data_IF_530032696579
#
_entry.id   IF_530032696579
#
_cell.length_a   1.000
_cell.length_b   1.000
_cell.length_c   1.000
_cell.angle_alpha   90.00
_cell.angle_beta   90.00
_cell.angle_gamma   90.00
#
_symmetry.space_group_name_H-M   'P 1'
#
loop_
_entity.id
_entity.type
_entity.pdbx_description
1 polymer ?
#
# COMPACT_ATOMS: atom_id res chain seq x y z
N UNK A 1 18.84 14.88 -2.57
CA UNK A 1 20.45 15.84 -2.99
C UNK A 1 21.19 14.88 -2.46
N UNK A 2 22.74 14.67 -3.90
CA UNK A 2 23.38 14.31 -3.15
C UNK A 2 24.86 14.65 -3.05
N UNK A 3 24.97 14.24 -1.68
CA UNK A 3 26.25 14.95 -1.42
C UNK A 3 27.96 14.41 -2.37
N UNK A 4 28.31 15.40 -2.72
CA UNK A 4 29.94 15.12 -3.06
C UNK A 4 31.36 15.37 -2.76
N UNK A 5 32.22 14.72 -2.20
CA UNK A 5 33.53 14.90 -1.65
C UNK A 5 34.62 14.53 -3.17
N UNK A 6 35.50 15.91 -3.04
CA UNK A 6 36.37 16.05 -4.08
C UNK A 6 37.63 14.90 -3.40
N UNK A 7 38.06 14.21 -4.11
CA UNK A 7 39.30 13.13 -3.61
C UNK A 7 39.66 13.62 -5.00
N UNK A 8 41.11 13.56 -5.11
CA UNK A 8 41.80 13.82 -6.02
C UNK A 8 41.70 13.96 -7.44
N UNK A 9 40.85 15.48 -6.86
CA UNK A 9 40.39 16.62 -8.12
C UNK A 9 39.30 15.46 -9.11
N UNK A 10 38.69 14.58 -8.43
CA UNK A 10 37.26 14.03 -8.86
C UNK A 10 36.18 13.96 -7.79
N UNK A 11 35.04 14.42 -8.36
CA UNK A 11 33.77 14.47 -7.23
C UNK A 11 33.37 13.53 -7.12
N UNK A 12 33.38 12.41 -5.79
CA UNK A 12 33.11 11.10 -5.32
C UNK A 12 31.62 11.62 -4.69
N UNK A 13 31.02 10.42 -5.10
CA UNK A 13 29.40 11.11 -4.48
C UNK A 13 29.38 10.55 -3.35
N UNK A 14 28.87 10.85 -2.05
CA UNK A 14 28.82 10.33 -0.56
C UNK A 14 27.85 9.35 -0.44
N UNK A 15 28.60 8.21 -0.54
CA UNK A 15 27.51 6.83 0.19
C UNK A 15 26.70 7.06 1.50
N UNK A 16 27.55 7.57 2.19
CA UNK A 16 26.69 7.34 3.90
C UNK A 16 27.71 8.41 4.68
N UNK A 17 26.97 9.22 5.20
CA UNK A 17 27.42 9.60 6.84
C UNK A 17 27.55 9.07 7.87
N UNK A 18 28.36 8.86 8.92
CA UNK A 18 28.05 7.88 9.75
C UNK A 18 28.45 9.30 11.16
N UNK A 19 27.68 9.50 12.31
CA UNK A 19 28.15 9.65 13.77
C UNK A 19 28.22 8.81 14.57
N UNK A 20 29.25 8.97 15.27
CA UNK A 20 29.73 7.93 16.67
C UNK A 20 29.21 9.17 18.03
N UNK A 21 27.76 8.28 18.26
CA UNK A 21 27.28 8.25 19.70
C UNK A 21 27.56 7.14 20.42
N UNK A 22 28.08 7.78 22.02
CA UNK A 22 28.50 6.72 22.82
C UNK A 22 29.14 5.35 22.36
N UNK A 23 30.41 5.61 21.52
CA UNK A 23 31.37 4.67 20.64
C UNK A 23 30.97 3.88 19.54
N UNK A 24 29.35 4.02 19.47
CA UNK A 24 28.54 3.40 18.24
C UNK A 24 28.69 4.24 17.23
N UNK A 25 28.95 3.97 15.75
CA UNK A 25 28.15 4.38 14.40
C UNK A 25 27.45 4.37 13.95
N UNK A 26 26.60 5.51 14.37
CA UNK A 26 25.33 5.60 13.38
C UNK A 26 25.43 6.33 11.90
N UNK A 27 24.40 5.61 11.26
CA UNK A 27 24.01 6.65 9.97
C UNK A 27 23.13 7.95 10.02
N UNK A 28 24.36 9.00 9.22
CA UNK A 28 23.18 10.01 9.49
C UNK A 28 22.11 10.41 7.92
N UNK A 29 21.23 10.12 8.50
CA UNK A 29 20.17 10.55 7.70
C UNK A 29 20.10 11.02 6.49
N UNK A 30 19.85 12.60 7.13
CA UNK A 30 20.09 14.17 6.73
C UNK A 30 20.93 14.92 7.23
N UNK A 31 21.64 15.75 6.56
CA UNK A 31 22.59 16.39 6.93
C UNK A 31 22.12 17.95 6.60
N UNK A 32 22.30 18.55 7.35
CA UNK A 32 21.97 20.24 7.02
C UNK A 32 23.24 21.37 7.26
N UNK A 33 23.45 22.38 6.37
CA UNK A 33 24.31 23.70 6.71
C UNK A 33 23.73 24.67 6.93
N UNK A 34 24.06 25.63 7.28
CA UNK A 34 23.41 26.84 8.08
C UNK A 34 23.87 27.69 6.38
N UNK A 35 23.01 28.38 5.87
CA UNK A 35 23.26 29.73 4.91
C UNK A 35 23.78 31.02 5.24
N UNK A 36 23.64 31.88 4.75
CA UNK A 36 24.26 33.30 5.43
C UNK A 36 23.04 34.18 5.84
N UNK A 37 21.59 33.46 5.51
CA UNK A 37 20.83 33.82 5.73
C UNK A 37 20.06 33.52 7.41
N UNK A 38 21.09 32.61 8.00
CA UNK A 38 20.54 31.69 9.24
C UNK A 38 19.85 30.72 9.20
N UNK A 39 19.40 30.31 7.82
CA UNK A 39 18.69 29.42 7.06
C UNK A 39 19.25 27.99 7.11
N UNK A 40 18.95 26.47 7.72
CA UNK A 40 19.31 25.77 7.33
C UNK A 40 18.54 25.27 5.96
N UNK A 41 20.08 24.59 5.63
CA UNK A 41 19.46 24.12 4.19
C UNK A 41 20.42 22.74 3.63
N UNK A 42 18.99 22.00 3.38
CA UNK A 42 19.30 20.26 3.17
C UNK A 42 20.95 20.25 2.54
N UNK A 43 21.73 19.87 2.81
CA UNK A 43 22.86 19.24 2.36
C UNK A 43 23.15 17.74 1.50
N UNK A 44 22.76 16.99 2.38
CA UNK A 44 22.66 15.37 2.54
C UNK A 44 21.48 14.47 2.73
N UNK A 45 21.11 13.67 2.32
CA UNK A 45 20.21 13.08 2.54
C UNK A 45 20.60 11.97 1.78
N UNK A 46 20.15 10.48 2.73
CA UNK A 46 20.52 9.34 2.50
C UNK A 46 18.99 8.69 1.52
N UNK A 47 19.46 8.49 0.37
CA UNK A 47 18.39 7.83 -0.49
C UNK A 47 17.29 8.85 -1.05
N UNK A 48 16.75 8.38 -1.84
CA UNK A 48 15.64 9.62 -2.67
C UNK A 48 14.34 9.01 -1.70
N UNK A 49 13.59 10.47 -1.72
CA UNK A 49 12.00 10.60 -1.25
C UNK A 49 11.22 9.20 -2.22
N UNK A 50 10.03 8.93 -1.31
CA UNK A 50 9.09 7.95 -2.47
C UNK A 50 8.40 8.56 -3.27
N UNK A 51 8.47 10.25 -3.10
CA UNK A 51 7.90 11.03 -4.01
C UNK A 51 8.04 11.26 -5.15
N UNK A 52 9.58 10.46 -5.36
CA UNK A 52 10.19 10.72 -7.08
C UNK A 52 10.16 9.48 -7.36
N UNK A 53 9.58 8.45 -7.21
CA UNK A 53 8.90 6.89 -7.52
C UNK A 53 7.70 7.28 -8.36
N UNK A 54 8.03 7.27 -10.01
CA UNK A 54 6.71 7.08 -10.59
C UNK A 54 5.92 6.05 -10.27
N UNK A 55 4.35 6.21 -10.72
CA UNK A 55 3.52 4.95 -10.66
C UNK A 55 3.97 4.06 -11.29
N UNK A 56 3.79 2.55 -10.79
CA UNK A 56 4.47 1.48 -11.40
C UNK A 56 6.12 1.01 -10.92
N UNK A 57 6.59 2.09 -10.84
CA UNK A 57 7.70 1.35 -9.80
C UNK A 57 7.75 0.76 -8.54
N UNK A 58 9.23 0.41 -8.74
CA UNK A 58 9.02 -1.27 -7.93
C UNK A 58 9.91 -0.39 -6.41
N UNK A 59 9.35 -0.60 -5.36
CA UNK A 59 10.19 -0.73 -3.94
C UNK A 59 10.55 -1.69 -2.95
N UNK A 60 10.98 -2.20 -2.63
CA UNK A 60 11.53 -3.29 -1.73
C UNK A 60 11.57 -3.10 -0.60
N UNK A 61 11.23 -3.96 0.80
CA UNK A 61 11.53 -3.99 2.15
C UNK A 61 11.40 -5.24 2.77
N UNK A 62 11.62 -6.11 3.39
CA UNK A 62 11.43 -7.31 4.11
C UNK A 62 9.85 -7.32 4.99
N UNK A 63 9.41 -8.39 4.39
CA UNK A 63 8.45 -8.94 5.46
C UNK A 63 8.64 -10.66 5.82
N UNK A 64 8.64 -10.69 7.18
CA UNK A 64 9.37 -12.15 8.14
C UNK A 64 10.32 -12.13 7.71
N UNK A 65 11.26 -11.35 7.62
CA UNK A 65 12.85 -11.27 7.24
C UNK A 65 13.10 -11.92 5.42
N UNK A 66 12.21 -11.72 4.79
CA UNK A 66 12.07 -12.18 3.12
C UNK A 66 12.10 -10.81 2.23
N UNK A 67 12.98 -10.55 1.75
CA UNK A 67 12.85 -9.52 0.43
C UNK A 67 12.21 -9.16 -0.65
N UNK A 68 10.98 -8.08 -0.24
CA UNK A 68 9.51 -8.50 -0.76
C UNK A 68 9.69 -7.07 -1.79
N UNK A 69 8.89 -7.50 -2.94
CA UNK A 69 8.98 -6.65 -4.02
C UNK A 69 7.39 -5.77 -3.51
N UNK A 70 7.54 -4.26 -3.90
CA UNK A 70 5.95 -3.51 -3.98
C UNK A 70 5.74 -2.55 -4.77
N UNK A 71 4.46 -2.54 -5.62
CA UNK A 71 4.13 -1.63 -6.28
C UNK A 71 4.12 -0.21 -6.01
N UNK A 72 4.36 1.17 -6.31
CA UNK A 72 3.44 2.38 -6.38
C UNK A 72 3.10 2.46 -6.99
N UNK A 73 1.61 2.05 -6.49
CA UNK A 73 -0.07 2.29 -6.98
C UNK A 73 -0.64 3.63 -6.83
N UNK A 74 -0.33 4.56 -6.30
CA UNK A 74 -0.72 5.69 -6.28
C UNK A 74 0.25 6.60 -5.75
N UNK A 75 -0.14 8.08 -6.21
CA UNK A 75 1.08 8.91 -5.17
C UNK A 75 -0.17 10.46 -4.87
N UNK A 76 0.07 10.63 -3.23
CA UNK A 76 -0.75 11.17 -2.81
C UNK A 76 -2.36 11.24 -2.78
N UNK A 77 -3.10 11.77 -2.23
CA UNK A 77 -4.66 11.58 -2.02
C UNK A 77 -5.49 11.05 -3.47
N UNK A 78 -5.65 9.83 -3.48
CA UNK A 78 -6.77 9.57 -4.47
C UNK A 78 -8.07 10.53 -5.09
N UNK A 79 -8.16 10.75 -4.17
CA UNK A 79 -9.64 11.55 -4.15
C UNK A 79 -10.06 12.43 -2.81
N UNK A 80 -9.80 13.90 -2.65
CA UNK A 80 -10.16 14.22 -1.71
C UNK A 80 -11.56 14.53 -1.43
N UNK A 81 -12.30 14.56 -2.02
CA UNK A 81 -13.93 13.89 -1.62
C UNK A 81 -14.41 12.74 -0.91
N UNK A 82 -13.56 11.83 -1.28
CA UNK A 82 -13.85 10.20 -0.58
C UNK A 82 -12.92 10.26 0.29
N UNK A 83 -11.30 10.01 0.23
CA UNK A 83 -10.54 9.46 1.11
C UNK A 83 -10.13 10.90 2.37
N UNK A 84 -9.98 10.37 3.62
CA UNK A 84 -9.33 11.31 4.52
C UNK A 84 -8.45 11.94 3.85
N UNK A 85 -7.34 12.82 4.74
CA UNK A 85 -6.35 13.50 4.48
C UNK A 85 -5.05 13.06 4.72
N UNK A 86 -5.11 11.49 6.07
CA UNK A 86 -4.32 10.82 6.11
C UNK A 86 -3.84 9.67 5.09
N UNK A 87 -4.96 9.52 3.86
CA UNK A 87 -4.44 9.12 3.03
C UNK A 87 -3.76 9.47 1.91
N UNK A 88 -2.97 11.00 2.07
CA UNK A 88 -2.16 11.30 1.80
C UNK A 88 -0.72 11.03 1.98
N UNK A 89 -0.11 10.21 0.42
CA UNK A 89 1.07 8.95 0.54
C UNK A 89 1.46 8.46 -0.30
N UNK A 90 2.89 8.22 -0.42
CA UNK A 90 2.89 7.00 -1.57
C UNK A 90 2.02 5.65 -1.58
N UNK A 91 1.40 5.23 -1.72
CA UNK A 91 0.71 3.91 -1.46
C UNK A 91 0.93 2.80 -2.20
N UNK A 92 1.73 1.75 -1.65
CA UNK A 92 2.21 0.70 -2.01
C UNK A 92 1.48 -0.48 -2.20
N UNK A 93 1.58 -1.15 -2.64
CA UNK A 93 0.45 -2.65 -3.18
C UNK A 93 1.41 -3.79 -3.19
N UNK A 94 1.81 -4.98 -2.36
CA UNK A 94 2.47 -5.87 -2.88
C UNK A 94 2.70 -6.46 -4.41
N UNK A 95 3.71 -6.68 -4.81
CA UNK A 95 3.74 -7.33 -6.41
C UNK A 95 2.78 -8.50 -6.14
N UNK A 96 3.07 -9.25 -5.46
CA UNK A 96 2.70 -10.68 -5.46
C UNK A 96 1.51 -10.98 -4.07
N UNK A 97 1.37 -12.15 -4.52
CA UNK A 97 -0.14 -12.74 -3.07
C UNK A 97 1.47 -12.97 -2.10
N UNK A 98 0.72 -13.00 -0.46
CA UNK A 98 1.81 -13.22 0.50
C UNK A 98 2.04 -14.54 0.99
N UNK A 99 0.19 -14.88 1.15
CA UNK A 99 -0.18 -16.34 1.35
C UNK A 99 -2.03 -16.42 1.03
N UNK A 100 -2.22 -17.83 0.72
CA UNK A 100 -3.42 -17.96 0.78
C UNK A 100 -4.36 -17.94 2.61
N UNK A 101 -5.61 -17.10 3.18
CA UNK A 101 -6.30 -17.07 3.60
C UNK A 101 -8.01 -16.86 3.49
N UNK A 102 -8.33 -17.47 4.13
CA UNK A 102 -9.78 -17.31 4.69
C UNK A 102 -9.96 -15.73 4.70
N UNK A 103 -10.98 -14.67 4.33
CA UNK A 103 -11.27 -13.34 4.59
C UNK A 103 -11.79 -13.12 5.88
N UNK A 104 -12.72 -14.24 6.40
CA UNK A 104 -13.15 -14.26 7.54
C UNK A 104 -13.15 -16.04 7.99
N UNK A 105 -13.54 -16.10 9.22
CA UNK A 105 -13.79 -17.38 9.55
C UNK A 105 -15.44 -17.90 9.79
N UNK A 106 -16.08 -16.95 9.50
CA UNK A 106 -17.93 -17.27 9.19
C UNK A 106 -17.99 -16.50 8.36
N UNK A 107 -19.30 -16.99 7.77
CA UNK A 107 -19.66 -16.08 6.19
C UNK A 107 -20.57 -15.10 6.98
N UNK A 108 -19.69 -13.94 6.59
CA UNK A 108 -19.91 -12.65 6.38
C UNK A 108 -19.66 -11.79 5.70
N UNK A 109 -19.15 -10.32 4.98
CA UNK A 109 -18.56 -9.60 4.29
C UNK A 109 -18.41 -8.30 5.01
N UNK A 110 -18.50 -8.03 6.05
CA UNK A 110 -18.07 -6.52 6.83
C UNK A 110 -16.72 -6.62 6.99
N UNK A 111 -16.02 -5.77 5.93
CA UNK A 111 -14.12 -5.84 6.43
C UNK A 111 -13.75 -5.16 7.75
N UNK A 112 -14.83 -4.25 7.93
CA UNK A 112 -14.36 -3.76 9.48
C UNK A 112 -14.25 -4.86 11.09
N UNK A 113 -14.75 -6.11 10.56
CA UNK A 113 -15.11 -6.69 11.52
C UNK A 113 -14.51 -8.43 11.03
N UNK A 114 -13.57 -8.36 10.00
CA UNK A 114 -13.52 -9.31 9.35
C UNK A 114 -11.91 -9.96 9.96
N UNK A 115 -12.29 -10.62 9.85
CA UNK A 115 -10.71 -11.97 10.19
C UNK A 115 -9.34 -11.05 9.53
N UNK A 116 -9.26 -10.80 8.34
CA UNK A 116 -8.13 -10.47 7.81
C UNK A 116 -8.36 -9.17 8.11
N UNK A 117 -9.62 -7.75 8.11
CA UNK A 117 -8.52 -6.93 8.99
C UNK A 117 -7.81 -6.55 9.91
N UNK A 118 -8.48 -7.47 10.79
CA UNK A 118 -7.55 -7.70 11.96
C UNK A 118 -6.13 -8.77 12.03
N UNK A 119 -5.98 -9.82 11.09
CA UNK A 119 -5.03 -9.96 11.02
C UNK A 119 -3.53 -9.12 9.99
N UNK A 120 -4.24 -8.20 9.37
CA UNK A 120 -3.13 -7.35 8.50
C UNK A 120 -2.94 -6.01 9.27
N UNK A 121 -3.80 -6.02 10.10
CA UNK A 121 -3.10 -4.86 11.12
C UNK A 121 -2.40 -5.02 12.47
N UNK A 122 -2.40 -6.95 12.54
CA UNK A 122 -2.35 -7.21 14.01
C UNK A 122 -0.75 -7.79 13.35
N UNK A 123 -1.05 -9.01 13.34
CA UNK A 123 0.15 -10.15 12.69
C UNK A 123 0.83 -9.68 11.65
N UNK A 124 0.07 -9.55 10.31
CA UNK A 124 1.07 -8.84 9.17
C UNK A 124 1.90 -7.73 9.18
N UNK A 125 1.20 -6.86 9.96
CA UNK A 125 1.95 -5.63 9.61
C UNK A 125 3.13 -5.72 11.08
N UNK A 126 3.11 -6.78 11.98
CA UNK A 126 4.03 -6.97 12.96
C UNK A 126 5.18 -7.89 12.01
N UNK A 127 5.19 -8.55 10.60
CA UNK A 127 6.02 -8.94 9.75
C UNK A 127 7.00 -8.10 9.14
N UNK A 128 6.69 -6.64 8.77
CA UNK A 128 7.51 -5.99 8.14
C UNK A 128 8.48 -5.91 9.22
N UNK A 129 9.38 -5.38 8.67
CA UNK A 129 10.89 -4.73 8.80
C UNK A 129 10.58 -3.67 9.81
N UNK A 130 11.21 -3.04 11.08
CA UNK A 130 10.95 -1.98 11.70
C UNK A 130 11.03 -0.85 11.73
N UNK A 131 11.53 -0.49 10.25
CA UNK A 131 11.42 1.30 9.78
C UNK A 131 10.12 1.15 9.28
N UNK A 132 10.22 0.22 8.42
CA UNK A 132 8.68 0.24 7.44
C UNK A 132 7.97 0.49 8.70
N UNK A 133 7.24 -0.37 9.61
CA UNK A 133 6.24 -0.58 10.37
C UNK A 133 6.29 0.84 11.39
N UNK A 134 7.05 1.30 11.46
CA UNK A 134 7.37 2.77 12.06
C UNK A 134 6.57 3.82 11.37
N UNK A 135 7.19 3.79 10.17
CA UNK A 135 6.80 4.78 9.24
C UNK A 135 5.45 4.04 8.38
N UNK A 136 4.82 3.24 8.56
CA UNK A 136 3.32 3.21 8.34
C UNK A 136 2.01 3.69 8.40
N UNK A 137 1.61 4.96 7.44
CA UNK A 137 0.87 5.99 8.16
C UNK A 137 -0.28 5.25 8.86
N UNK A 138 -1.13 5.49 9.49
CA UNK A 138 -2.47 5.23 10.42
C UNK A 138 -3.11 6.12 9.19
N UNK A 139 -4.21 5.24 8.84
CA UNK A 139 -5.13 6.38 7.59
C UNK A 139 -6.51 5.96 7.69
N UNK A 140 -7.44 6.63 7.16
CA UNK A 140 -8.94 6.39 6.93
C UNK A 140 -9.33 6.05 5.61
N UNK A 141 -9.63 4.87 5.30
CA UNK A 141 -9.77 4.27 3.88
C UNK A 141 -11.30 4.14 3.65
N UNK A 142 -11.95 4.66 2.62
CA UNK A 142 -13.53 4.36 2.37
C UNK A 142 -13.58 2.66 2.20
N UNK A 143 -15.03 2.65 2.58
CA UNK A 143 -15.11 1.29 2.80
C UNK A 143 -16.51 0.77 2.65
N UNK A 144 -17.11 -0.05 2.41
CA UNK A 144 -18.50 -0.77 2.89
C UNK A 144 -18.76 -0.95 4.09
N UNK A 145 -19.62 -0.80 5.24
CA UNK A 145 -20.40 -1.51 5.86
C UNK A 145 -20.27 -3.25 6.10
N UNK A 146 -20.85 -3.35 5.00
CA UNK A 146 -21.08 -4.68 4.17
C UNK A 146 -22.45 -5.44 4.85
N UNK A 147 -22.74 -6.22 5.44
CA UNK A 147 -24.01 -7.27 5.95
C UNK A 147 -24.98 -7.81 5.04
N UNK A 148 -24.73 -7.44 3.50
CA UNK A 148 -25.41 -8.32 2.34
C UNK A 148 -27.05 -7.54 1.86
N UNK A 149 -27.63 -5.88 2.53
CA UNK A 149 -28.70 -5.36 2.32
C UNK A 149 -28.22 -4.34 1.16
N UNK A 150 -29.20 -3.82 0.53
CA UNK A 150 -28.77 -2.79 0.04
C UNK A 150 -28.45 -1.51 0.79
N UNK A 151 -29.06 -1.33 2.00
CA UNK A 151 -28.78 -0.65 2.92
C UNK A 151 -27.47 0.13 3.22
N UNK A 152 -26.58 -0.99 2.96
CA UNK A 152 -24.73 -0.76 3.71
C UNK A 152 -24.05 -1.14 2.28
N UNK A 153 -25.02 -0.53 0.80
CA UNK A 153 -24.27 -0.07 -0.39
C UNK A 153 -23.24 1.38 -0.02
N UNK A 154 -23.72 2.05 0.48
CA UNK A 154 -23.04 3.51 0.73
C UNK A 154 -21.97 3.52 1.29
N UNK A 155 -20.64 3.73 1.00
CA UNK A 155 -19.74 4.05 1.41
C UNK A 155 -19.27 5.09 2.72
N UNK A 156 -18.60 4.72 3.44
CA UNK A 156 -17.79 5.04 4.49
C UNK A 156 -16.44 6.05 4.04
N UNK A 157 -16.78 7.72 4.03
CA UNK A 157 -15.94 8.35 3.21
C UNK A 157 -15.52 9.29 4.26
N UNK A 158 -14.09 9.48 4.19
CA UNK A 158 -13.37 10.90 4.70
C UNK A 158 -13.06 10.46 6.05
N UNK A 159 -13.50 11.04 6.76
CA UNK A 159 -13.40 10.83 8.21
C UNK A 159 -13.95 10.01 8.96
N UNK A 160 -15.51 9.52 8.32
CA UNK A 160 -15.93 8.29 8.47
C UNK A 160 -14.99 6.83 7.95
N UNK A 161 -14.39 6.64 6.98
CA UNK A 161 -13.39 5.75 6.68
C UNK A 161 -12.91 4.69 8.22
N UNK A 162 -12.59 3.44 7.37
CA UNK A 162 -11.73 2.24 7.70
C UNK A 162 -10.73 2.74 8.21
N UNK A 163 -9.91 3.09 9.78
CA UNK A 163 -9.06 2.95 10.09
C UNK A 163 -7.66 1.86 10.34
N UNK A 164 -6.96 1.78 9.30
CA UNK A 164 -6.05 0.85 9.00
C UNK A 164 -4.72 1.24 8.74
N UNK A 165 -3.63 0.37 9.21
CA UNK A 165 -2.35 0.95 8.45
C UNK A 165 -2.18 -0.43 7.45
N UNK A 166 -2.78 -1.46 7.37
CA UNK A 166 -2.74 -2.23 6.35
C UNK A 166 -3.87 -2.69 5.60
N UNK A 167 -3.98 -2.69 4.62
CA UNK A 167 -5.10 -3.41 3.82
C UNK A 167 -5.57 -3.97 3.03
N UNK A 168 -6.77 -4.45 2.41
CA UNK A 168 -6.74 -4.93 1.11
C UNK A 168 -7.35 -3.48 0.25
N UNK A 169 -7.24 -3.63 -1.53
CA UNK A 169 -7.77 -2.58 -1.98
C UNK A 169 -9.20 -3.36 -2.09
N UNK A 170 -9.95 -1.68 -2.56
CA UNK A 170 -11.22 -2.47 -2.91
C UNK A 170 -11.85 -2.67 -4.52
N UNK A 171 -12.75 -2.83 -4.92
CA UNK A 171 -12.72 -3.66 -6.62
C UNK A 171 -12.85 -1.63 -7.40
N UNK A 172 -13.23 -0.78 -6.88
CA UNK A 172 -12.90 0.19 -7.11
C UNK A 172 -12.01 0.75 -7.46
N UNK A 173 -10.59 0.88 -6.76
CA UNK A 173 -9.64 0.88 -6.52
C UNK A 173 -8.63 0.38 -7.40
N UNK A 174 -8.97 -0.80 -7.90
CA UNK A 174 -8.40 -1.65 -9.32
C UNK A 174 -9.24 -1.44 -10.03
N UNK A 175 -10.03 -0.93 -10.62
CA UNK A 175 -10.44 -0.39 -11.83
C UNK A 175 -11.86 -1.23 -12.09
N UNK A 176 -12.54 -1.74 -11.48
CA UNK A 176 -13.37 -2.68 -11.80
C UNK A 176 -14.47 -1.55 -11.76
N UNK A 177 -15.46 -1.26 -12.52
CA UNK A 177 -16.58 -0.55 -12.65
C UNK A 177 -18.11 -1.49 -12.49
N UNK A 178 -19.24 -1.51 -11.31
CA UNK A 178 -19.75 -2.57 -11.45
C UNK A 178 -21.19 -1.69 -10.60
N UNK A 179 -22.09 -0.55 -11.85
CA UNK A 179 -22.97 0.31 -11.83
C UNK A 179 -23.79 -0.46 -11.39
N UNK A 180 -24.61 -1.91 -12.00
CA UNK A 180 -25.15 -2.69 -11.55
C UNK A 180 -25.31 -3.03 -10.11
N UNK A 181 -24.06 -3.70 -10.06
CA UNK A 181 -23.77 -4.60 -8.69
C UNK A 181 -23.64 -3.88 -7.50
N UNK A 182 -22.57 -2.97 -7.51
CA UNK A 182 -22.54 -1.92 -6.45
C UNK A 182 -22.50 -0.32 -6.95
N UNK A 183 -23.52 0.36 -7.23
CA UNK A 183 -23.74 1.83 -7.80
C UNK A 183 -22.88 2.92 -7.47
N UNK A 184 -22.16 2.70 -6.11
CA UNK A 184 -21.15 4.01 -5.38
C UNK A 184 -20.07 3.33 -5.33
N UNK A 185 -18.91 3.42 -5.32
CA UNK A 185 -17.78 2.74 -5.86
C UNK A 185 -16.88 2.84 -4.15
N UNK A 186 -16.16 2.08 -3.92
CA UNK A 186 -15.63 2.26 -2.58
C UNK A 186 -13.92 3.12 -2.58
N UNK A 187 -14.18 4.07 -2.68
CA UNK A 187 -12.89 5.37 -3.28
C UNK A 187 -12.95 5.31 -4.87
N UNK A 188 -11.64 5.39 -5.25
CA UNK A 188 -11.25 6.01 -6.56
C UNK A 188 -10.16 5.05 -7.20
N UNK A 189 -10.72 4.88 -8.52
CA UNK A 189 -9.65 4.04 -9.22
C UNK A 189 -7.86 4.53 -9.25
N UNK A 190 -7.07 3.74 -8.72
CA UNK A 190 -6.01 4.09 -8.29
C UNK A 190 -4.92 4.60 -9.89
N UNK A 191 -3.97 5.45 -9.75
CA UNK A 191 -3.58 5.64 -10.69
C UNK A 191 -2.63 4.54 -11.35
N UNK A 192 -2.18 3.24 -10.70
CA UNK A 192 -1.72 2.41 -11.68
C UNK A 192 -2.57 1.58 -12.32
N UNK A 193 -4.42 1.39 -12.31
CA UNK A 193 -5.06 0.66 -12.41
C UNK A 193 -5.77 1.53 -13.61
N UNK A 194 -5.77 2.93 -13.70
CA UNK A 194 -6.05 3.84 -14.84
C UNK A 194 -6.12 2.84 -16.34
N UNK A 195 -6.94 2.70 -17.15
CA UNK A 195 -6.88 2.27 -18.26
C UNK A 195 -6.73 1.05 -18.22
N UNK A 196 -7.43 -0.03 -17.17
CA UNK A 196 -7.60 -1.14 -16.75
C UNK A 196 -9.15 -1.70 -17.15
N UNK A 197 -9.16 -2.51 -18.46
CA UNK A 197 -10.45 -2.99 -18.68
C UNK A 197 -11.37 -2.76 -17.74
N UNK A 198 -12.67 -2.65 -18.10
CA UNK A 198 -13.73 -3.01 -17.18
C UNK A 198 -14.09 -3.98 -16.87
N UNK A 199 -14.39 -4.65 -15.89
CA UNK A 199 -14.75 -6.06 -15.61
C UNK A 199 -14.42 -7.22 -16.68
N UNK A 200 -13.32 -6.77 -17.13
CA UNK A 200 -12.71 -8.26 -18.14
C UNK A 200 -11.14 -8.54 -17.67
N UNK A 201 -10.66 -9.17 -18.34
CA UNK A 201 -8.88 -9.57 -18.30
C UNK A 201 -8.36 -8.31 -18.36
N UNK A 202 -7.08 -8.18 -17.17
CA UNK A 202 -6.02 -7.66 -16.92
C UNK A 202 -5.29 -7.51 -16.58
N UNK A 203 -3.90 -7.62 -17.11
CA UNK A 203 -2.44 -8.17 -16.44
C UNK A 203 -2.03 -7.22 -15.47
N UNK A 204 -2.50 -6.18 -14.86
CA UNK A 204 -2.10 -5.18 -13.78
C UNK A 204 -2.54 -6.04 -12.75
N UNK A 205 -4.21 -6.55 -12.82
CA UNK A 205 -4.62 -6.92 -11.61
C UNK A 205 -3.80 -8.39 -11.66
N UNK A 206 -3.65 -9.38 -12.49
CA UNK A 206 -3.04 -10.39 -12.35
C UNK A 206 -1.72 -10.26 -10.68
N UNK A 207 -2.03 -11.41 -10.32
CA UNK A 207 -1.21 -11.85 -8.91
C UNK A 207 -0.63 -13.30 -8.50
N UNK A 208 0.71 -13.57 -8.50
CA UNK A 208 1.10 -14.96 -8.47
C UNK A 208 1.59 -15.52 -6.92
N UNK A 209 1.08 -16.20 -6.92
CA UNK A 209 1.94 -17.50 -5.42
C UNK A 209 2.21 -18.56 -6.01
N UNK A 210 3.84 -18.71 -5.58
CA UNK A 210 4.94 -19.51 -5.94
C UNK A 210 4.68 -19.91 -7.85
N UNK A 211 5.32 -18.57 -8.12
CA UNK A 211 4.92 -19.05 -9.46
C UNK A 211 3.81 -19.16 -10.34
N UNK A 212 2.76 -19.37 -9.82
CA UNK A 212 1.50 -19.56 -10.82
C UNK A 212 0.10 -18.24 -10.22
N UNK A 213 -0.14 -17.68 -11.12
CA UNK A 213 -1.56 -16.62 -11.30
C UNK A 213 -2.82 -17.34 -10.38
N UNK A 214 -2.85 -16.42 -9.28
CA UNK A 214 -4.13 -17.16 -8.79
C UNK A 214 -5.36 -15.90 -7.86
N UNK A 215 -6.12 -16.82 -7.81
CA UNK A 215 -6.85 -15.55 -6.87
C UNK A 215 -6.50 -14.83 -5.58
N UNK A 216 -7.31 -13.50 -5.48
CA UNK A 216 -6.83 -13.06 -4.41
C UNK A 216 -7.54 -11.39 -4.04
N UNK A 217 -7.82 -11.54 -2.61
CA UNK A 217 -9.04 -10.73 -1.97
C UNK A 217 -9.02 -9.32 -2.26
N UNK A 218 -10.33 -8.64 -2.53
CA UNK A 218 -10.40 -7.04 -1.93
C UNK A 218 -10.98 -7.20 -0.89
N UNK A 219 -10.93 -5.81 -0.48
CA UNK A 219 -11.91 -5.54 0.50
C UNK A 219 -13.24 -5.26 0.52
N UNK A 220 -14.02 -5.39 -0.98
CA UNK A 220 -15.58 -5.17 -0.85
C UNK A 220 -16.24 -6.13 -0.98
N UNK A 221 -17.10 -6.00 -0.15
CA UNK A 221 -18.24 -6.92 0.28
C UNK A 221 -18.99 -7.26 -1.48
N UNK A 222 -19.57 -8.18 -1.38
CA UNK A 222 -20.85 -8.18 -2.96
C UNK A 222 -22.08 -8.07 -2.18
N UNK A 223 -22.80 -7.03 -2.88
CA UNK A 223 -24.24 -6.47 -2.64
C UNK A 223 -25.41 -7.87 -2.30
N UNK A 224 -26.42 -7.99 -1.56
CA UNK A 224 -27.43 -8.36 -1.60
C UNK A 224 -26.85 -10.32 -1.13
N UNK A 225 -25.30 -10.12 -1.32
CA UNK A 225 -24.89 -11.77 -0.44
C UNK A 225 -24.20 -11.49 0.60
N UNK A 226 -24.13 -11.24 1.73
CA UNK A 226 -24.09 -10.95 3.13
C UNK A 226 -22.82 -12.18 3.52
N UNK A 227 -23.17 -13.47 2.65
CA UNK A 227 -21.40 -13.96 3.00
C UNK A 227 -20.19 -13.97 2.28
N UNK A 228 -20.61 -13.30 1.10
CA UNK A 228 -19.77 -13.26 -0.22
C UNK A 228 -18.72 -11.78 -0.25
N UNK A 229 -17.37 -11.62 -0.90
CA UNK A 229 -16.62 -10.55 -0.96
C UNK A 229 -15.91 -11.21 -2.36
N UNK A 230 -15.71 -9.63 -3.29
CA UNK A 230 -14.63 -9.99 -4.68
C UNK A 230 -13.68 -10.01 -4.86
N UNK A 231 -13.20 -11.06 -5.04
CA UNK A 231 -12.29 -11.43 -5.24
C UNK A 231 -11.56 -10.72 -6.95
N UNK A 232 -10.23 -10.36 -7.29
CA UNK A 232 -9.59 -10.66 -8.47
C UNK A 232 -9.47 -12.06 -8.91
N UNK A 233 -9.71 -12.68 -10.24
CA UNK A 233 -9.20 -13.88 -10.49
C UNK A 233 -7.79 -14.05 -11.29
N UNK A 234 -7.20 -15.11 -11.52
CA UNK A 234 -6.23 -16.05 -11.98
C UNK A 234 -5.75 -14.88 -13.45
N UNK A 235 -7.02 -14.14 -14.31
CA UNK A 235 -6.44 -13.72 -15.44
C UNK A 235 -6.91 -12.31 -15.30
N UNK A 236 -7.01 -11.93 -14.01
CA UNK A 236 -7.16 -10.24 -13.55
C UNK A 236 -8.21 -10.22 -13.77
N UNK A 237 -9.48 -10.23 -14.20
CA UNK A 237 -11.04 -10.20 -14.19
C UNK A 237 -11.85 -10.25 -12.07
N UNK A 238 -12.24 -10.30 -12.36
CA UNK A 238 -13.46 -10.07 -10.74
C UNK A 238 -13.91 -11.48 -10.96
N UNK A 239 -14.46 -12.02 -9.96
CA UNK A 239 -15.14 -13.70 -9.86
C UNK A 239 -16.35 -12.99 -8.53
N UNK A 240 -17.35 -13.62 -9.29
CA UNK A 240 -18.40 -13.40 -8.25
C UNK A 240 -18.72 -15.06 -7.20
N UNK A 241 -19.92 -14.96 -6.28
CA UNK A 241 -20.08 -16.12 -5.62
C UNK A 241 -18.69 -16.40 -4.59
N UNK A 242 -17.79 -15.69 -4.51
CA UNK A 242 -16.63 -16.14 -3.50
C UNK A 242 -17.49 -15.76 -2.10
N UNK A 243 -17.31 -17.10 -1.37
CA UNK A 243 -17.75 -17.19 0.54
C UNK A 243 -16.22 -16.32 1.04
N UNK A 244 -16.96 -15.41 1.57
CA UNK A 244 -15.33 -14.68 2.92
C UNK A 244 -15.24 -16.16 3.65
N UNK A 245 -15.19 -17.48 3.52
CA UNK A 245 -14.52 -18.48 4.16
C UNK A 245 -13.69 -19.42 3.42
N UNK A 246 -14.03 -19.28 2.29
CA UNK A 246 -12.72 -19.33 1.20
C UNK A 246 -11.36 -19.30 1.38
N UNK A 247 -10.00 -19.61 0.31
CA UNK A 247 -9.21 -19.27 0.90
C UNK A 247 -8.45 -18.96 -0.56
N UNK A 248 -8.42 -17.41 -0.42
CA UNK A 248 -7.65 -17.23 -1.59
C UNK A 248 -6.46 -16.09 -1.07
N UNK A 249 -5.78 -15.60 -2.35
CA UNK A 249 -4.51 -15.00 -1.77
C UNK A 249 -4.77 -13.84 -0.95
N UNK A 250 -3.79 -13.41 -0.55
CA UNK A 250 -3.67 -11.56 0.40
C UNK A 250 -2.88 -11.19 -0.07
N UNK A 251 -3.34 -10.04 -0.84
CA UNK A 251 -2.07 -9.13 -1.50
C UNK A 251 -2.55 -8.10 -0.36
N UNK A 252 -1.40 -7.59 0.29
CA UNK A 252 -1.89 -6.09 1.32
C UNK A 252 -1.28 -4.51 0.60
N UNK A 253 -2.03 -3.87 1.04
CA UNK A 253 -1.69 -2.97 0.48
C UNK A 253 -1.25 -1.69 1.96
N UNK A 254 -0.22 -0.78 1.96
CA UNK A 254 -0.14 0.25 2.99
C UNK A 254 0.49 1.45 2.18
N UNK A 255 0.10 2.57 2.94
CA UNK A 255 0.64 4.10 2.47
C UNK A 255 2.09 4.35 3.67
N UNK A 256 2.96 4.85 2.56
CA UNK A 256 4.10 5.50 3.91
C UNK A 256 4.05 6.83 3.10
N UNK A 257 4.64 7.88 4.16
CA UNK A 257 5.12 9.62 4.05
C UNK A 257 5.64 9.29 2.66
N UNK A 258 5.02 10.38 1.54
CA UNK A 258 6.19 10.65 1.00
C UNK A 258 7.58 10.78 0.81
N UNK A 259 7.70 11.73 1.92
CA UNK A 259 9.47 12.01 2.41
C UNK A 259 10.00 10.48 2.95
N UNK A 260 9.36 9.18 2.65
CA UNK A 260 10.25 8.19 3.10
C UNK A 260 11.30 7.89 2.14
N UNK A 261 12.30 7.39 2.96
CA UNK A 261 13.19 7.31 1.39
C UNK A 261 13.81 5.99 1.52
N UNK A 262 14.43 6.06 0.30
CA UNK A 262 14.52 4.77 -0.68
C UNK A 262 16.25 4.82 -1.23
N UNK A 263 16.78 3.48 -1.28
CA UNK A 263 18.39 3.31 -0.95
C UNK A 263 18.86 3.51 -2.99
N UNK A 264 19.98 3.63 -3.64
CA UNK A 264 20.36 3.18 -4.68
C UNK A 264 19.73 1.00 -4.71
N UNK A 265 19.60 0.76 -4.78
CA UNK A 265 18.87 -0.38 -4.54
C UNK A 265 17.61 -0.87 -4.49
N UNK A 266 16.64 0.57 -3.96
CA UNK A 266 15.48 0.39 -4.65
C UNK A 266 15.06 0.14 -2.74
N UNK A 267 15.42 -0.11 -1.92
CA UNK A 267 15.09 -0.95 -0.77
C UNK A 267 14.17 0.53 0.58
N UNK A 268 13.41 1.03 0.89
CA UNK A 268 12.94 1.57 1.88
C UNK A 268 13.62 1.34 2.95
N UNK A 269 14.56 2.11 3.38
CA UNK A 269 15.60 2.51 4.13
C UNK A 269 14.82 3.87 5.41
N UNK A 270 13.65 4.12 5.62
CA UNK A 270 13.10 4.81 6.89
C UNK A 270 11.85 5.95 6.36
N UNK A 271 11.33 6.46 7.25
CA UNK A 271 10.50 7.65 6.57
C UNK A 271 11.20 8.78 8.08
#
# INVERSE_FOLDING_TARGET
>A
MSGYLGVDNTARKIKGIYVGVNGVARTVQKAYVGDASGKARLWYQRGKPLSNYAVGSSVYFKVNNVRTQWLVVQQGNPDTSKYDSSCDGTWLLMKNIYENRAWHTSKMNSYAQSSMHTYLNGTFLGLLETGVQSAVKQVKIPYRAGSGSLAGTTPLTGANGLSAKVFLLSATEVGFNFEKYMPIGEGAELAYFKGCADNDDDAKRVAYLNGSAKYWWLRSPMCNEPSHVLPVDGTGNWSSFCLSTSRYGVRPCLILPRSATVDDNNNVIGG
#
